data_IF_864485703491
#
_entry.id   IF_864485703491
#
_cell.length_a   1.000
_cell.length_b   1.000
_cell.length_c   1.000
_cell.angle_alpha   90.00
_cell.angle_beta   90.00
_cell.angle_gamma   90.00
#
_symmetry.space_group_name_H-M   'P 1'
#
loop_
_entity.id
_entity.type
_entity.pdbx_description
1 polymer ?
#
# COMPACT_ATOMS: atom_id res chain seq x y z
N UNK A 1 -14.39 10.29 13.27
CA UNK A 1 -13.65 10.86 13.35
C UNK A 1 -13.62 11.20 14.68
N UNK A 2 -13.18 10.70 15.48
CA UNK A 2 -13.44 11.26 17.53
C UNK A 2 -13.08 12.64 17.65
N UNK A 3 -13.83 13.02 18.03
CA UNK A 3 -13.77 14.47 18.89
C UNK A 3 -12.25 15.04 19.22
N UNK A 4 -11.52 13.81 19.93
CA UNK A 4 -10.12 14.15 20.31
C UNK A 4 -9.31 14.78 19.26
N UNK A 5 -9.02 13.93 17.89
CA UNK A 5 -8.17 14.71 16.74
C UNK A 5 -8.91 15.30 15.89
N UNK A 6 -9.88 15.76 16.51
CA UNK A 6 -10.54 17.54 15.95
C UNK A 6 -10.00 18.74 17.37
N UNK A 7 -9.52 17.95 18.22
CA UNK A 7 -8.82 19.44 19.21
C UNK A 7 -7.64 19.21 19.43
N UNK A 8 -6.94 17.83 18.94
CA UNK A 8 -5.47 17.51 18.94
C UNK A 8 -4.85 18.19 18.39
N UNK A 9 -3.71 19.39 18.68
CA UNK A 9 -3.00 20.34 18.26
C UNK A 9 -1.39 19.45 17.40
N UNK A 10 -1.88 18.06 17.42
CA UNK A 10 -0.68 17.38 17.15
C UNK A 10 -0.63 17.10 15.62
N UNK A 11 0.30 17.39 15.22
CA UNK A 11 0.45 17.09 13.62
C UNK A 11 0.86 15.58 13.71
N UNK A 12 0.58 14.92 12.51
CA UNK A 12 0.59 13.07 12.37
C UNK A 12 1.15 14.11 10.74
N UNK A 13 2.34 12.83 10.73
CA UNK A 13 2.99 12.54 9.41
C UNK A 13 2.68 11.52 8.80
N UNK A 14 2.07 11.43 7.79
CA UNK A 14 1.31 10.20 7.01
C UNK A 14 2.11 10.04 6.12
N UNK A 15 2.65 8.87 6.25
CA UNK A 15 3.44 7.51 5.18
C UNK A 15 2.59 7.00 4.47
N UNK A 16 2.92 6.49 3.22
CA UNK A 16 2.65 5.19 2.42
C UNK A 16 3.57 4.69 1.83
N UNK A 17 3.28 3.32 1.43
CA UNK A 17 3.79 2.66 0.42
C UNK A 17 2.71 1.92 -0.71
N UNK A 18 3.35 1.96 -1.86
CA UNK A 18 2.26 1.54 -2.82
C UNK A 18 3.58 0.77 -3.66
N UNK A 19 2.96 -0.49 -3.69
CA UNK A 19 2.91 -1.48 -4.68
C UNK A 19 2.80 -0.97 -6.61
N UNK A 20 3.26 -1.16 -7.03
CA UNK A 20 3.10 -0.54 -8.84
C UNK A 20 3.86 -2.02 -9.33
N UNK A 21 2.98 -2.50 -10.34
CA UNK A 21 3.20 -4.02 -11.55
C UNK A 21 2.73 -3.22 -12.76
N UNK A 22 3.49 -3.71 -13.82
CA UNK A 22 3.36 -3.98 -14.95
C UNK A 22 2.46 -5.49 -15.55
N UNK A 23 1.47 -4.35 -16.00
CA UNK A 23 0.49 -5.87 -16.46
C UNK A 23 0.97 -7.09 -17.43
N UNK A 24 1.04 -7.92 -17.19
CA UNK A 24 1.50 -9.05 -18.18
C UNK A 24 0.34 -10.51 -17.98
N UNK A 25 0.23 -10.28 -19.62
CA UNK A 25 -0.80 -11.11 -19.66
C UNK A 25 -0.74 -13.06 -19.52
N UNK A 26 0.80 -13.24 -19.07
CA UNK A 26 1.21 -14.65 -19.20
C UNK A 26 0.96 -14.60 -18.07
N UNK A 27 1.29 -13.83 -17.10
CA UNK A 27 1.36 -14.03 -15.16
C UNK A 27 -0.02 -13.57 -14.51
N UNK A 28 -0.91 -12.62 -15.06
CA UNK A 28 -2.07 -12.24 -14.29
C UNK A 28 -2.99 -12.31 -15.60
N UNK A 29 -3.40 -13.82 -15.42
CA UNK A 29 -4.43 -14.36 -15.83
C UNK A 29 -5.94 -14.25 -15.33
N UNK A 30 -5.80 -13.39 -14.06
CA UNK A 30 -7.17 -13.26 -13.46
C UNK A 30 -6.80 -11.97 -12.66
N UNK A 31 -7.93 -11.22 -12.41
CA UNK A 31 -7.66 -9.75 -11.15
C UNK A 31 -7.17 -10.35 -9.92
N UNK A 32 -7.40 -11.28 -9.72
CA UNK A 32 -6.35 -12.02 -8.25
C UNK A 32 -5.14 -11.89 -8.11
N UNK A 33 -4.42 -12.73 -9.61
CA UNK A 33 -3.04 -12.46 -9.80
C UNK A 33 -2.36 -10.97 -9.94
N UNK A 34 -3.23 -10.18 -10.41
CA UNK A 34 -2.83 -8.47 -10.66
C UNK A 34 -2.70 -7.89 -8.68
N UNK A 35 -4.01 -8.48 -8.00
CA UNK A 35 -4.07 -7.92 -7.19
C UNK A 35 -2.80 -8.44 -6.19
N UNK A 36 -2.48 -9.46 -6.04
CA UNK A 36 -1.56 -10.58 -5.40
C UNK A 36 0.02 -9.87 -5.77
N UNK A 37 0.41 -9.80 -6.90
CA UNK A 37 1.42 -8.99 -7.08
C UNK A 37 1.34 -7.32 -6.83
N UNK A 38 0.87 -6.87 -6.75
CA UNK A 38 0.53 -5.77 -6.29
C UNK A 38 0.81 -5.80 -4.71
N UNK A 39 0.35 -6.51 -4.03
CA UNK A 39 0.61 -6.64 -2.59
C UNK A 39 1.84 -7.00 -2.47
N UNK A 40 2.53 -8.10 -3.20
CA UNK A 40 3.91 -8.70 -2.57
C UNK A 40 4.84 -7.57 -3.15
N UNK A 41 4.88 -6.88 -3.90
CA UNK A 41 6.03 -5.53 -4.32
C UNK A 41 5.64 -4.17 -3.16
N UNK A 42 4.37 -4.40 -2.21
CA UNK A 42 4.13 -2.91 -1.63
C UNK A 42 4.55 -3.64 -0.28
N UNK A 43 4.49 -5.02 -0.07
CA UNK A 43 5.29 -5.90 1.48
C UNK A 43 6.60 -5.73 1.33
N UNK A 44 7.57 -5.93 -0.17
CA UNK A 44 8.67 -5.70 0.19
C UNK A 44 9.12 -4.54 0.14
N UNK A 45 8.40 -3.22 -0.02
CA UNK A 45 8.70 -1.90 0.06
C UNK A 45 8.63 -1.48 1.75
N UNK A 46 7.84 -2.17 2.17
CA UNK A 46 7.32 -2.38 3.60
C UNK A 46 8.87 -2.77 4.26
N UNK A 47 9.15 -3.32 4.46
CA UNK A 47 10.33 -4.35 4.70
C UNK A 47 10.95 -4.09 4.16
N UNK A 48 12.20 -2.77 3.00
CA UNK A 48 12.98 -2.31 3.04
C UNK A 48 12.75 -0.56 4.01
N UNK A 49 11.70 -0.52 4.76
CA UNK A 49 11.67 0.57 4.96
C UNK A 49 11.76 0.78 6.59
N UNK A 50 11.96 -1.06 7.20
CA UNK A 50 12.27 -1.68 8.51
C UNK A 50 13.59 -1.56 9.07
#
# INVERSE_FOLDING_TARGET
>A
ITSYNLNSQKKYNIDFSAGIIEYDEEIHTECSAIMQDADERMYEIKKGKR
#
